data_IF_449030960854
#
_entry.id   IF_449030960854
#
_cell.length_a   1.000
_cell.length_b   1.000
_cell.length_c   1.000
_cell.angle_alpha   90.00
_cell.angle_beta   90.00
_cell.angle_gamma   90.00
#
_symmetry.space_group_name_H-M   'P 1'
#
loop_
_entity.id
_entity.type
_entity.pdbx_description
1 polymer ?
#
# COMPACT_ATOMS: atom_id res chain seq x y z
N UNK A 1 11.10 14.67 -17.59
CA UNK A 1 11.71 13.27 -16.93
C UNK A 1 10.91 12.14 -16.64
N UNK A 2 11.16 11.36 -17.49
CA UNK A 2 10.15 10.12 -17.16
C UNK A 2 10.60 9.41 -15.59
N UNK A 3 9.42 9.08 -14.82
CA UNK A 3 10.30 8.28 -13.52
C UNK A 3 11.12 6.79 -14.14
N UNK A 4 11.85 6.74 -13.19
CA UNK A 4 12.47 4.75 -13.13
C UNK A 4 11.49 4.45 -12.55
N UNK A 5 10.94 2.97 -13.35
CA UNK A 5 9.82 2.02 -13.21
C UNK A 5 11.17 0.95 -12.68
N UNK A 6 10.89 0.09 -11.54
CA UNK A 6 11.87 -1.19 -11.28
C UNK A 6 10.68 -2.24 -11.24
N UNK A 7 11.08 -3.35 -11.47
CA UNK A 7 10.36 -4.16 -11.65
C UNK A 7 9.96 -4.84 -10.55
N UNK A 8 8.46 -5.65 -10.80
CA UNK A 8 7.54 -5.81 -9.59
C UNK A 8 8.61 -7.05 -8.63
N UNK A 9 8.54 -6.98 -7.41
CA UNK A 9 8.90 -7.41 -6.23
C UNK A 9 7.84 -8.53 -5.93
N UNK A 10 8.49 -9.48 -5.40
CA UNK A 10 7.38 -11.00 -5.57
C UNK A 10 6.53 -11.18 -6.82
N UNK A 11 5.83 -12.56 -6.37
CA UNK A 11 5.53 -13.80 -7.49
C UNK A 11 4.47 -13.92 -6.99
N UNK A 12 3.71 -13.70 -5.41
CA UNK A 12 2.29 -14.44 -4.71
C UNK A 12 1.32 -13.17 -5.14
N UNK A 13 0.21 -13.15 -3.93
CA UNK A 13 -0.58 -12.41 -3.99
C UNK A 13 -0.60 -10.79 -3.32
N UNK A 14 0.92 -10.63 -2.94
CA UNK A 14 1.53 -9.30 -2.47
C UNK A 14 2.64 -8.86 -3.56
N UNK A 15 2.38 -8.21 -4.49
CA UNK A 15 3.57 -7.35 -5.10
C UNK A 15 4.16 -6.26 -4.53
N UNK A 16 5.54 -5.55 -5.04
CA UNK A 16 5.78 -4.03 -4.76
C UNK A 16 7.00 -3.82 -5.47
N UNK A 17 6.85 -2.63 -6.16
CA UNK A 17 7.61 -2.18 -7.44
C UNK A 17 8.18 -0.17 -6.70
N UNK A 18 9.08 -0.06 -7.79
CA UNK A 18 9.58 1.44 -7.02
C UNK A 18 9.26 1.93 -8.33
N UNK A 19 8.09 3.09 -8.46
CA UNK A 19 8.26 4.04 -9.28
C UNK A 19 8.49 5.67 -9.33
N UNK A 20 10.24 6.09 -9.83
CA UNK A 20 10.74 6.91 -8.85
C UNK A 20 10.88 6.84 -7.70
N UNK A 21 10.10 7.80 -6.81
CA UNK A 21 10.01 8.02 -5.59
C UNK A 21 8.91 7.33 -4.80
N UNK A 22 8.51 6.68 -5.60
CA UNK A 22 6.54 6.34 -5.37
C UNK A 22 7.29 4.98 -4.64
N UNK A 23 6.32 3.87 -3.63
CA UNK A 23 6.22 2.40 -3.54
C UNK A 23 5.17 2.27 -3.88
N UNK A 24 4.92 1.26 -5.04
CA UNK A 24 3.41 0.70 -5.09
C UNK A 24 3.69 -0.29 -4.80
N UNK A 25 2.46 -0.99 -4.30
CA UNK A 25 2.16 -2.50 -3.39
C UNK A 25 0.84 -2.87 -3.85
N UNK A 26 0.29 -3.94 -4.21
CA UNK A 26 -0.94 -4.45 -4.74
C UNK A 26 -1.11 -5.53 -4.24
N UNK A 27 -2.19 -5.96 -3.66
CA UNK A 27 -2.60 -6.83 -3.54
C UNK A 27 -3.91 -7.41 -4.17
N UNK A 28 -3.60 -8.91 -4.35
CA UNK A 28 -4.87 -9.19 -5.02
C UNK A 28 -5.76 -10.12 -4.49
N UNK A 29 -7.07 -9.51 -5.00
CA UNK A 29 -8.24 -9.86 -3.89
C UNK A 29 -8.62 -9.53 -3.17
N UNK A 30 -9.69 -9.64 -2.40
CA UNK A 30 -10.45 -9.10 -1.25
C UNK A 30 -10.97 -9.76 -0.21
N UNK A 31 -11.44 -9.38 1.08
CA UNK A 31 -12.07 -9.87 1.81
C UNK A 31 -12.00 -8.85 2.96
N UNK A 32 -13.55 -9.58 3.45
CA UNK A 32 -14.42 -8.80 4.84
C UNK A 32 -13.78 -8.55 5.92
N UNK A 33 -12.24 -9.01 5.86
CA UNK A 33 -11.83 -9.04 7.71
C UNK A 33 -10.40 -7.83 7.05
N UNK A 34 -10.82 -6.37 7.09
CA UNK A 34 -9.72 -5.43 7.36
C UNK A 34 -8.05 -6.20 7.70
N UNK A 35 -8.21 -6.26 8.90
CA UNK A 35 -6.98 -7.30 9.40
C UNK A 35 -6.36 -8.13 8.80
N UNK A 36 -6.96 -8.94 8.43
CA UNK A 36 -6.20 -9.88 7.45
C UNK A 36 -4.91 -9.43 6.89
N UNK A 37 -5.27 -8.09 6.19
CA UNK A 37 -4.38 -7.49 5.08
C UNK A 37 -2.69 -7.54 6.07
N UNK A 38 -3.00 -7.01 7.42
CA UNK A 38 -1.81 -6.80 8.40
C UNK A 38 -0.85 -7.59 8.32
N UNK A 39 -0.76 -8.64 8.44
CA UNK A 39 0.15 -10.01 8.62
C UNK A 39 0.68 -10.11 7.13
N UNK A 40 -0.56 -10.13 6.29
CA UNK A 40 0.02 -10.70 5.05
C UNK A 40 0.99 -9.38 4.31
N UNK A 41 0.74 -8.24 4.71
CA UNK A 41 1.63 -7.38 3.99
C UNK A 41 2.97 -6.74 4.50
N UNK A 42 3.08 -7.03 5.98
CA UNK A 42 4.01 -7.00 6.98
C UNK A 42 4.67 -8.76 6.66
N UNK A 43 4.22 -9.58 6.40
CA UNK A 43 5.27 -10.45 5.97
C UNK A 43 6.04 -10.23 4.66
N UNK A 44 5.31 -10.36 3.89
CA UNK A 44 5.75 -9.66 2.32
C UNK A 44 7.02 -8.64 2.31
N UNK A 45 6.78 -7.49 3.28
CA UNK A 45 7.98 -6.11 3.21
C UNK A 45 9.33 -6.73 4.00
N UNK A 46 8.32 -8.02 5.03
CA UNK A 46 9.81 -8.36 6.30
C UNK A 46 10.76 -9.60 5.31
N UNK A 47 9.74 -10.12 4.28
CA UNK A 47 11.07 -11.43 3.90
C UNK A 47 11.22 -10.88 2.41
N UNK A 48 10.99 -10.43 1.54
CA UNK A 48 10.65 -9.92 0.41
C UNK A 48 11.47 -8.25 -0.19
N UNK A 49 10.85 -7.27 0.49
CA UNK A 49 11.00 -6.07 0.51
C UNK A 49 12.80 -5.41 0.05
N UNK A 50 13.34 -5.36 -0.66
CA UNK A 50 14.56 -4.86 -0.39
C UNK A 50 15.05 -3.34 -0.98
N UNK A 51 13.48 -2.98 -1.36
CA UNK A 51 13.49 -1.22 -1.94
C UNK A 51 14.56 -0.57 -1.08
N UNK A 52 13.59 1.10 -1.59
CA UNK A 52 13.18 2.03 -0.55
C UNK A 52 13.48 2.04 0.78
N UNK A 53 14.75 2.44 1.65
CA UNK A 53 14.49 2.34 3.23
C UNK A 53 13.52 3.40 4.09
N UNK A 54 13.05 3.04 5.05
CA UNK A 54 12.15 4.39 5.48
C UNK A 54 12.93 5.53 5.39
N UNK A 55 12.49 6.68 5.52
CA UNK A 55 12.63 8.29 5.24
C UNK A 55 12.21 8.89 6.59
N UNK A 56 12.82 9.74 7.04
CA UNK A 56 11.56 10.42 7.53
C UNK A 56 11.46 11.89 6.55
N UNK A 57 10.36 12.64 7.57
CA UNK A 57 10.09 13.97 6.85
C UNK A 57 8.41 13.12 6.72
N UNK A 58 7.76 14.26 5.89
CA UNK A 58 6.20 14.16 5.66
C UNK A 58 6.31 13.46 4.30
N UNK A 59 4.84 12.15 4.72
CA UNK A 59 4.80 11.49 3.38
C UNK A 59 3.08 11.14 3.50
N UNK A 60 2.91 10.52 2.09
CA UNK A 60 1.75 10.71 1.42
C UNK A 60 1.60 8.82 1.40
N UNK A 61 -0.02 8.64 1.71
CA UNK A 61 -0.06 7.44 1.28
C UNK A 61 -1.51 7.16 0.67
N UNK A 62 -1.35 6.48 -0.31
CA UNK A 62 -2.96 6.50 -1.19
C UNK A 62 -2.86 5.24 -0.99
N UNK A 63 -4.25 4.74 -0.58
CA UNK A 63 -5.04 3.17 -0.78
C UNK A 63 -5.94 3.42 -1.26
N UNK A 64 -6.12 2.37 -2.37
CA UNK A 64 -7.30 2.54 -3.30
C UNK A 64 -8.01 0.77 -2.96
N UNK A 65 -9.16 0.42 -3.26
CA UNK A 65 -9.79 -0.87 -3.25
C UNK A 65 -10.94 -0.68 -4.32
N UNK A 66 -10.13 -1.60 -5.01
CA UNK A 66 -10.89 -1.78 -6.29
C UNK A 66 -11.66 -2.94 -6.38
N UNK A 67 -13.00 -3.27 -6.64
CA UNK A 67 -14.13 -4.00 -6.50
C UNK A 67 -14.61 -3.92 -8.08
N UNK A 68 -15.23 -5.51 -7.85
CA UNK A 68 -16.12 -5.86 -9.11
C UNK A 68 -17.57 -6.13 -8.50
N UNK A 69 -18.53 -5.26 -9.13
CA UNK A 69 -19.78 -5.50 -8.24
C UNK A 69 -20.07 -4.75 -7.35
N UNK A 70 -20.69 -5.71 -6.15
CA UNK A 70 -20.67 -4.79 -4.82
C UNK A 70 -19.36 -4.76 -4.14
N UNK A 71 -19.03 -3.88 -3.44
CA UNK A 71 -17.80 -3.75 -2.59
C UNK A 71 -17.85 -5.03 -1.13
N UNK A 72 -17.00 -5.42 -0.87
CA UNK A 72 -16.66 -5.93 0.02
C UNK A 72 -17.66 -5.62 1.22
N UNK A 73 -17.96 -5.65 2.47
CA UNK A 73 -18.67 -5.05 3.73
C UNK A 73 -17.25 -5.11 4.53
N UNK A 74 -16.76 -3.98 4.31
CA UNK A 74 -15.62 -3.82 5.25
C UNK A 74 -15.17 -2.32 5.30
N UNK A 75 -15.00 -1.28 6.20
CA UNK A 75 -14.54 -0.10 6.93
C UNK A 75 -13.35 0.12 6.59
N UNK A 76 -13.34 1.46 5.54
CA UNK A 76 -11.90 2.00 4.54
C UNK A 76 -11.10 2.36 6.02
N UNK A 77 -11.54 3.06 6.85
CA UNK A 77 -10.51 3.50 8.00
C UNK A 77 -9.93 2.08 8.54
N UNK A 78 -10.59 1.13 9.07
CA UNK A 78 -9.95 -0.31 9.47
C UNK A 78 -9.18 -0.62 8.14
N UNK A 79 -9.51 -0.49 7.35
CA UNK A 79 -8.45 -1.15 6.13
C UNK A 79 -6.83 -0.45 5.87
N UNK A 80 -7.17 0.66 6.34
CA UNK A 80 -6.21 2.21 6.30
C UNK A 80 -5.28 1.80 7.27
N UNK A 81 -5.72 1.42 8.43
CA UNK A 81 -5.26 1.64 9.63
C UNK A 81 -4.13 0.04 9.75
N UNK A 82 -4.61 -0.65 9.39
CA UNK A 82 -4.26 -2.43 9.04
C UNK A 82 -2.85 -2.54 7.74
N UNK A 83 -3.27 -1.26 6.57
CA UNK A 83 -2.26 -1.25 6.10
C UNK A 83 -0.98 -0.28 6.22
N UNK A 84 -1.37 0.41 7.22
CA UNK A 84 -0.35 1.90 7.38
C UNK A 84 0.58 0.79 8.56
N UNK A 85 -0.30 0.35 9.21
CA UNK A 85 0.92 -0.85 10.18
C UNK A 85 1.47 -1.36 9.95
N UNK A 86 1.10 -2.15 8.63
CA UNK A 86 1.73 -3.11 7.75
C UNK A 86 3.36 -2.48 7.29
N UNK A 87 2.96 -1.34 6.75
CA UNK A 87 4.49 -0.76 5.99
C UNK A 87 5.12 0.50 6.87
N UNK A 88 4.90 0.12 7.99
CA UNK A 88 5.62 1.02 8.90
C UNK A 88 6.95 0.48 9.05
N UNK A 89 7.90 1.30 9.40
CA UNK A 89 9.65 0.60 9.62
C UNK A 89 10.02 0.35 8.47
N UNK A 90 9.11 0.16 7.49
CA UNK A 90 9.85 -0.33 5.84
C UNK A 90 9.58 1.13 5.40
N UNK A 91 8.39 1.75 5.04
CA UNK A 91 8.40 2.94 4.09
C UNK A 91 8.80 4.44 4.52
N UNK A 92 8.27 4.10 5.73
CA UNK A 92 8.10 5.55 6.88
C UNK A 92 8.55 5.19 8.26
N UNK A 93 8.78 5.81 8.65
CA UNK A 93 9.58 5.56 10.68
C UNK A 93 7.96 5.72 11.63
N UNK A 94 7.54 6.12 11.14
CA UNK A 94 6.54 6.55 12.39
C UNK A 94 4.68 6.75 11.49
N UNK A 95 3.80 6.28 11.89
CA UNK A 95 2.46 6.84 11.43
C UNK A 95 2.17 8.58 11.40
N UNK A 96 2.57 9.20 12.28
CA UNK A 96 2.68 10.57 12.21
C UNK A 96 3.55 11.01 11.23
N UNK A 97 4.21 10.91 10.35
CA UNK A 97 4.86 10.69 9.41
C UNK A 97 3.56 11.35 8.15
N UNK A 98 2.81 10.60 8.48
CA UNK A 98 2.03 10.90 7.20
C UNK A 98 0.82 11.67 7.49
N UNK A 99 1.58 13.03 6.53
CA UNK A 99 0.48 14.20 6.18
C UNK A 99 -0.84 14.22 5.17
N UNK A 100 -1.00 13.23 4.74
CA UNK A 100 -1.85 13.25 3.67
C UNK A 100 -1.88 11.66 3.25
N UNK A 101 -3.31 11.55 4.32
CA UNK A 101 -3.72 9.94 3.47
C UNK A 101 -5.67 9.57 2.63
N UNK A 102 -5.30 9.38 1.69
CA UNK A 102 -6.29 9.07 1.13
C UNK A 102 -6.65 7.78 0.98
N UNK A 103 -7.87 7.53 1.04
CA UNK A 103 -8.26 6.05 0.97
C UNK A 103 -9.75 6.00 0.09
N UNK A 104 -9.61 5.14 -0.43
CA UNK A 104 -11.40 5.18 -1.27
C UNK A 104 -11.19 3.81 -1.96
N UNK A 105 -12.61 3.70 -2.08
CA UNK A 105 -12.95 2.50 -2.82
C UNK A 105 -13.56 2.79 -3.89
N UNK A 106 -13.44 1.92 -5.40
CA UNK A 106 -14.07 2.15 -6.61
C UNK A 106 -14.56 0.56 -7.33
N UNK A 107 -15.36 0.89 -8.42
CA UNK A 107 -15.27 -0.04 -8.87
C UNK A 107 -14.57 -0.33 -10.27
N UNK A 108 -14.04 -1.58 -10.74
CA UNK A 108 -13.17 -1.47 -11.95
C UNK A 108 -12.87 -3.13 -12.14
N UNK A 109 -12.01 -3.40 -12.71
CA UNK A 109 -12.02 -4.78 -13.95
C UNK A 109 -11.37 -6.12 -12.65
N UNK A 110 -10.66 -5.67 -11.91
CA UNK A 110 -10.65 -7.08 -11.43
C UNK A 110 -10.38 -6.29 -9.38
N UNK A 111 -10.37 -7.42 -8.40
CA UNK A 111 -10.33 -6.97 -6.90
C UNK A 111 -9.10 -6.98 -6.65
N UNK A 112 -8.66 -5.73 -6.20
CA UNK A 112 -7.09 -5.17 -6.05
C UNK A 112 -7.10 -4.12 -4.90
N UNK A 113 -6.21 -4.46 -3.75
CA UNK A 113 -6.19 -3.34 -3.35
C UNK A 113 -4.72 -2.74 -3.93
N UNK A 114 -4.28 -1.43 -3.84
CA UNK A 114 -3.34 -0.43 -4.29
C UNK A 114 -2.61 0.52 -3.33
N UNK A 115 -1.83 0.29 -2.96
CA UNK A 115 -0.72 1.65 -2.03
C UNK A 115 -0.10 1.99 -2.82
N UNK A 116 0.23 3.22 -2.37
CA UNK A 116 0.96 4.26 -2.70
C UNK A 116 1.55 4.83 -2.02
N UNK A 117 2.91 5.08 -1.55
CA UNK A 117 3.68 5.71 -0.68
C UNK A 117 4.86 6.51 -0.91
N UNK A 118 5.11 8.08 -1.04
CA UNK A 118 6.34 8.28 -1.25
C UNK A 118 6.12 9.45 -0.20
N UNK A 119 7.94 10.32 -0.69
CA UNK A 119 7.44 11.13 0.30
C UNK A 119 6.63 13.06 -0.05
N UNK A 120 6.70 13.53 0.96
CA UNK A 120 5.55 14.48 0.27
C UNK A 120 6.28 15.84 -0.44
N UNK A 121 6.07 15.90 -1.39
CA UNK A 121 6.53 17.23 -2.34
C UNK A 121 5.77 18.47 -2.50
N UNK A 122 5.99 19.31 -2.04
CA UNK A 122 5.44 21.05 -2.33
C UNK A 122 6.00 21.42 -2.95
#
# INVERSE_FOLDING_TARGET
MLAVTQAWIGIGKVRAREVGDVVEITIDGLTTQAKYYKPLVYEFMRKEWRGARPSWGDHVVEIRMEHVGEPPWMDLDNLAKALLDSIKGYLFHDDAQVARLLVERREGERERITIRSYPRRD
#
